data_IF_593602228344
#
_entry.id   IF_593602228344
#
_cell.length_a   1.000
_cell.length_b   1.000
_cell.length_c   1.000
_cell.angle_alpha   90.00
_cell.angle_beta   90.00
_cell.angle_gamma   90.00
#
_symmetry.space_group_name_H-M   'P 1'
#
loop_
_entity.id
_entity.type
_entity.pdbx_description
1 polymer ?
#
# COMPACT_ATOMS: atom_id res chain seq x y z
N UNK A 1 3.30 10.87 22.18
CA UNK A 1 4.47 10.63 22.10
C UNK A 1 4.60 11.84 20.16
N UNK A 2 5.08 12.68 20.67
CA UNK A 2 5.03 13.67 19.40
C UNK A 2 6.40 14.38 19.03
N UNK A 3 7.07 14.15 19.85
CA UNK A 3 8.70 14.97 20.44
C UNK A 3 10.00 13.69 20.68
N UNK A 4 9.47 12.43 20.77
CA UNK A 4 9.99 11.78 21.37
C UNK A 4 11.43 11.00 20.48
N UNK A 5 12.52 11.68 20.47
CA UNK A 5 13.14 11.05 19.82
C UNK A 5 13.89 9.01 20.06
N UNK A 6 14.76 8.50 19.30
CA UNK A 6 15.22 7.59 19.49
C UNK A 6 16.14 6.57 20.72
N UNK A 7 16.51 7.87 21.51
CA UNK A 7 17.38 7.93 22.46
C UNK A 7 16.23 7.65 24.22
N UNK A 8 15.53 8.39 24.12
CA UNK A 8 14.07 8.52 24.99
C UNK A 8 13.56 7.44 24.63
N UNK A 9 12.89 6.86 23.46
CA UNK A 9 12.27 5.73 23.08
C UNK A 9 13.30 4.25 23.71
N UNK A 10 14.19 4.39 23.55
CA UNK A 10 15.38 3.19 23.96
C UNK A 10 15.30 3.19 25.20
N UNK A 11 15.80 4.10 25.81
CA UNK A 11 15.39 4.09 27.45
C UNK A 11 14.04 3.43 28.41
N UNK A 12 12.93 3.93 27.46
CA UNK A 12 11.86 2.98 28.19
C UNK A 12 12.08 1.54 27.35
N UNK A 13 12.60 1.27 26.54
CA UNK A 13 12.77 -0.65 26.07
C UNK A 13 13.94 -1.27 27.37
N UNK A 14 15.09 -0.31 27.26
CA UNK A 14 16.30 -0.60 28.64
C UNK A 14 15.39 -0.95 29.55
N UNK A 15 14.61 -0.05 30.18
CA UNK A 15 13.55 -0.13 31.63
C UNK A 15 12.52 -1.46 31.56
N UNK A 16 12.29 -2.03 30.63
CA UNK A 16 11.12 -3.15 30.47
C UNK A 16 12.65 -4.04 30.92
N UNK A 17 13.53 -4.40 29.62
CA UNK A 17 14.66 -5.39 29.56
C UNK A 17 15.10 -5.26 31.19
N UNK A 18 15.51 -4.74 31.96
CA UNK A 18 15.80 -4.67 33.33
C UNK A 18 14.66 -5.19 34.20
N UNK A 19 13.36 -5.68 33.80
CA UNK A 19 12.44 -5.83 34.79
C UNK A 19 12.79 -7.46 34.08
N UNK A 20 12.77 -7.64 32.70
CA UNK A 20 12.12 -9.12 32.24
C UNK A 20 13.68 -9.77 31.73
N UNK A 21 14.47 -9.55 31.96
CA UNK A 21 15.92 -10.00 31.23
C UNK A 21 16.21 -9.51 30.04
N UNK A 22 17.45 -9.16 29.71
CA UNK A 22 17.51 -8.95 28.32
C UNK A 22 17.56 -9.71 27.61
N UNK A 23 18.08 -11.12 27.74
CA UNK A 23 18.07 -12.03 27.41
C UNK A 23 17.00 -12.51 26.61
N UNK A 24 15.91 -12.03 27.05
CA UNK A 24 14.20 -12.44 27.07
C UNK A 24 13.86 -11.12 25.43
N UNK A 25 14.75 -10.75 25.15
CA UNK A 25 14.04 -9.46 24.27
C UNK A 25 14.66 -10.21 22.75
N UNK A 26 13.95 -11.14 22.29
CA UNK A 26 14.39 -11.51 21.05
C UNK A 26 13.87 -10.48 19.70
N UNK A 27 13.32 -9.43 19.41
CA UNK A 27 12.93 -9.13 18.20
C UNK A 27 11.93 -7.72 19.14
N UNK A 28 12.02 -6.92 17.87
CA UNK A 28 11.50 -5.33 18.30
C UNK A 28 10.70 -5.37 16.30
N UNK A 29 9.42 -5.38 16.90
CA UNK A 29 8.37 -5.44 15.75
C UNK A 29 7.55 -3.64 15.58
N UNK A 30 8.27 -3.26 14.43
CA UNK A 30 7.72 -1.90 14.94
C UNK A 30 7.68 -1.36 13.18
N UNK A 31 7.16 -0.15 13.04
CA UNK A 31 6.71 0.85 12.18
C UNK A 31 8.29 1.22 11.58
N UNK A 32 8.80 1.79 10.05
CA UNK A 32 9.88 1.88 9.04
C UNK A 32 10.44 3.61 9.37
N UNK A 33 9.94 4.31 9.97
CA UNK A 33 10.32 5.99 10.60
C UNK A 33 11.42 5.63 10.77
N UNK A 34 12.68 6.59 10.31
CA UNK A 34 13.98 6.53 10.83
C UNK A 34 14.37 6.68 12.70
N UNK A 35 13.23 7.04 13.08
CA UNK A 35 13.32 7.01 14.53
C UNK A 35 13.27 5.25 15.09
N UNK A 36 12.75 4.83 14.48
CA UNK A 36 12.29 3.34 14.96
C UNK A 36 13.46 2.42 14.36
N UNK A 37 14.28 3.02 13.79
CA UNK A 37 15.38 2.05 13.09
C UNK A 37 16.63 2.54 13.88
N UNK A 38 16.46 3.85 14.12
CA UNK A 38 17.45 4.18 15.22
C UNK A 38 17.32 3.26 16.23
N UNK A 39 16.28 3.62 17.10
CA UNK A 39 15.85 2.68 17.88
C UNK A 39 16.29 1.63 17.95
N UNK A 40 15.84 0.78 17.27
CA UNK A 40 16.10 -0.49 17.38
C UNK A 40 17.68 -1.13 16.75
N UNK A 41 18.27 0.13 16.07
CA UNK A 41 20.07 0.35 16.69
C UNK A 41 20.67 -0.02 17.33
N UNK A 42 19.96 1.15 18.26
CA UNK A 42 20.40 1.52 20.11
C UNK A 42 20.05 -0.12 20.55
N UNK A 43 19.01 -0.65 20.53
CA UNK A 43 18.55 -1.48 21.50
C UNK A 43 19.42 -2.55 20.86
N UNK A 44 19.32 -3.49 19.70
CA UNK A 44 20.22 -4.04 19.33
C UNK A 44 21.77 -4.21 19.87
N UNK A 45 22.52 -2.98 20.23
CA UNK A 45 23.78 -2.88 20.55
C UNK A 45 23.63 -2.87 22.46
N UNK A 46 22.77 -2.81 22.71
CA UNK A 46 23.13 -3.15 24.25
C UNK A 46 22.56 -4.69 24.51
N UNK A 47 21.65 -5.14 23.74
CA UNK A 47 21.23 -6.37 23.92
C UNK A 47 22.47 -7.24 23.22
N UNK A 48 23.03 -7.06 22.18
CA UNK A 48 24.40 -7.31 22.05
C UNK A 48 25.45 -7.39 23.19
N UNK A 49 26.06 -6.37 23.90
CA UNK A 49 26.89 -5.97 24.73
C UNK A 49 26.40 -6.93 26.42
N UNK A 50 25.04 -7.04 26.45
CA UNK A 50 24.64 -7.71 28.07
C UNK A 50 24.63 -8.76 28.02
N UNK A 51 24.39 -9.56 26.55
CA UNK A 51 24.09 -10.96 26.68
C UNK A 51 25.00 -11.85 25.49
N UNK A 52 25.59 -11.23 24.39
CA UNK A 52 26.25 -11.38 23.13
C UNK A 52 25.47 -12.19 21.77
N UNK A 53 24.41 -11.22 22.07
CA UNK A 53 23.40 -12.25 20.84
C UNK A 53 22.99 -10.88 20.31
N UNK A 54 22.51 -10.76 19.26
CA UNK A 54 21.68 -10.77 18.57
C UNK A 54 19.74 -10.37 18.09
N UNK A 55 19.24 -9.13 18.13
CA UNK A 55 17.74 -9.57 17.92
C UNK A 55 17.67 -10.26 16.54
N UNK A 56 16.40 -10.58 16.54
CA UNK A 56 15.82 -10.86 15.11
C UNK A 56 15.48 -9.83 14.01
N UNK A 57 16.36 -9.59 13.03
CA UNK A 57 15.94 -8.32 12.08
C UNK A 57 15.25 -9.09 11.35
N UNK A 58 13.70 -8.59 10.94
CA UNK A 58 12.56 -9.51 10.09
C UNK A 58 12.34 -7.93 9.44
N UNK A 59 12.96 -6.84 9.09
CA UNK A 59 12.11 -5.62 8.96
C UNK A 59 11.30 -4.85 9.54
N UNK A 60 11.05 -3.47 8.41
CA UNK A 60 9.42 -2.77 9.68
C UNK A 60 8.17 -3.67 9.07
N UNK A 61 7.28 -3.10 9.81
CA UNK A 61 5.61 -3.97 9.77
C UNK A 61 5.60 -3.79 7.98
N UNK A 62 5.26 -5.16 7.57
CA UNK A 62 4.77 -4.98 6.31
C UNK A 62 3.64 -4.45 6.13
N UNK A 63 2.37 -4.46 6.99
CA UNK A 63 1.55 -3.62 6.23
C UNK A 63 1.51 -2.18 6.30
N UNK A 64 2.15 -1.26 6.98
CA UNK A 64 2.76 -0.13 6.56
C UNK A 64 3.75 0.34 5.63
N UNK A 65 4.50 -0.67 5.04
CA UNK A 65 5.26 -0.57 3.52
C UNK A 65 3.83 -1.11 2.85
N UNK A 66 3.48 -1.81 2.62
CA UNK A 66 2.19 -1.94 1.37
C UNK A 66 1.29 -0.56 1.62
N UNK A 67 1.06 0.09 2.61
CA UNK A 67 0.40 1.19 3.04
C UNK A 67 1.19 2.63 2.33
N UNK A 68 2.38 2.41 2.33
CA UNK A 68 3.05 3.61 2.10
C UNK A 68 3.53 2.63 0.52
N UNK A 69 4.03 1.94 -0.03
CA UNK A 69 4.31 1.95 -1.33
C UNK A 69 2.88 1.97 -2.43
N UNK A 70 1.56 1.94 -2.17
CA UNK A 70 0.44 2.39 -2.54
C UNK A 70 0.28 3.91 -3.06
N UNK A 71 0.37 4.29 -1.56
CA UNK A 71 0.44 5.76 -1.46
C UNK A 71 1.58 6.54 -2.66
N UNK A 72 3.13 5.61 -2.63
CA UNK A 72 4.24 6.22 -3.68
C UNK A 72 3.45 5.61 -5.15
N UNK A 73 2.65 5.10 -4.87
CA UNK A 73 2.54 4.77 -6.38
C UNK A 73 0.92 5.75 -6.80
N UNK A 74 0.05 5.95 -6.39
CA UNK A 74 -0.53 7.63 -6.11
C UNK A 74 0.30 8.56 -6.42
N UNK A 75 1.05 8.50 -5.56
CA UNK A 75 1.97 9.82 -5.72
C UNK A 75 2.48 10.09 -7.11
N UNK A 76 3.27 9.25 -7.46
CA UNK A 76 3.93 9.15 -8.72
C UNK A 76 3.14 9.92 -10.37
N UNK A 77 1.37 9.82 -9.86
CA UNK A 77 0.85 10.19 -11.09
C UNK A 77 0.36 11.66 -10.76
N UNK A 78 0.24 12.42 -11.69
CA UNK A 78 -0.75 14.17 -11.82
C UNK A 78 -2.26 13.79 -11.31
N UNK A 79 -2.73 12.68 -10.73
CA UNK A 79 -3.90 12.24 -10.59
C UNK A 79 -4.91 12.86 -9.42
N UNK A 80 -3.74 13.61 -7.93
CA UNK A 80 -4.13 14.31 -6.57
C UNK A 80 -5.40 14.15 -6.29
N UNK A 81 -5.53 12.24 -6.09
CA UNK A 81 -7.00 11.42 -6.08
C UNK A 81 -7.02 11.62 -4.31
N UNK A 82 -5.85 11.52 -3.68
CA UNK A 82 -6.15 11.75 -2.09
C UNK A 82 -6.53 13.16 -1.56
N UNK A 83 -6.23 14.56 -2.29
CA UNK A 83 -7.24 15.95 -2.19
C UNK A 83 -8.39 16.00 -3.02
N UNK A 84 -8.75 15.00 -4.10
CA UNK A 84 -10.13 14.84 -4.93
C UNK A 84 -11.04 14.21 -3.62
N UNK A 85 -10.58 13.60 -3.23
CA UNK A 85 -11.68 12.41 -2.05
C UNK A 85 -11.45 13.55 -1.07
N UNK A 86 -10.69 14.26 -0.38
CA UNK A 86 -10.54 14.56 1.13
C UNK A 86 -11.84 16.24 0.35
N UNK A 87 -11.62 16.56 -0.59
CA UNK A 87 -12.25 17.88 -1.01
C UNK A 87 -13.70 17.32 -1.41
N UNK A 88 -14.19 16.33 -1.61
CA UNK A 88 -15.47 15.51 -1.41
C UNK A 88 -16.38 15.91 -0.27
N UNK A 89 -15.51 15.68 0.93
CA UNK A 89 -15.89 15.50 2.39
C UNK A 89 -16.22 16.53 2.48
N UNK A 90 -15.28 17.68 2.53
CA UNK A 90 -14.95 18.74 3.34
C UNK A 90 -15.86 19.43 2.38
N UNK A 91 -16.76 19.38 1.13
CA UNK A 91 -17.78 20.23 0.78
C UNK A 91 -18.93 20.00 1.60
N UNK A 92 -19.19 18.88 1.64
CA UNK A 92 -20.83 18.89 3.31
C UNK A 92 -20.07 18.69 4.59
N UNK A 93 -18.82 18.49 5.21
CA UNK A 93 -18.44 18.05 6.22
C UNK A 93 -19.03 19.63 7.17
N UNK A 94 -19.85 19.50 7.69
CA UNK A 94 -19.98 21.25 8.84
C UNK A 94 -20.46 21.96 8.56
N UNK A 95 -21.64 21.32 7.08
CA UNK A 95 -22.03 22.79 6.94
C UNK A 95 -23.55 22.03 6.11
N UNK A 96 -24.90 21.79 7.44
CA UNK A 96 -26.20 21.58 7.17
C UNK A 96 -26.81 21.95 5.86
N UNK A 97 -26.77 23.44 5.26
CA UNK A 97 -27.25 23.87 4.52
C UNK A 97 -26.77 23.08 2.85
N UNK A 98 -25.84 23.05 2.52
CA UNK A 98 -25.11 22.02 1.14
C UNK A 98 -25.83 21.18 1.57
N UNK A 99 -26.05 20.31 2.63
CA UNK A 99 -26.44 18.47 2.40
C UNK A 99 -27.95 18.95 2.54
N UNK A 100 -28.89 20.01 2.72
CA UNK A 100 -29.66 20.32 2.54
C UNK A 100 -29.95 20.09 0.88
N UNK A 101 -29.14 20.95 0.53
CA UNK A 101 -29.46 21.79 -0.92
C UNK A 101 -29.40 20.06 -2.00
N UNK A 102 -28.20 19.46 -1.09
CA UNK A 102 -27.58 18.52 -2.22
C UNK A 102 -28.80 17.31 -2.23
N UNK A 103 -29.42 17.02 -0.44
CA UNK A 103 -31.00 16.52 -0.85
C UNK A 103 -31.83 16.64 -2.02
N UNK A 104 -32.19 18.13 -1.53
CA UNK A 104 -33.22 18.12 -2.62
C UNK A 104 -32.90 18.08 -3.69
N UNK A 105 -32.23 18.79 -4.20
CA UNK A 105 -31.68 18.58 -5.64
C UNK A 105 -31.49 17.63 -6.49
N UNK A 106 -30.98 16.35 -5.27
CA UNK A 106 -30.45 15.16 -6.02
C UNK A 106 -31.34 13.87 -5.60
N UNK A 107 -32.14 14.05 -4.93
CA UNK A 107 -33.02 13.24 -4.35
C UNK A 107 -32.25 11.78 -3.21
N UNK A 108 -30.73 12.53 -2.99
CA UNK A 108 -30.05 11.16 -2.39
C UNK A 108 -28.95 11.79 -1.33
N UNK A 109 -29.45 10.53 -0.46
CA UNK A 109 -29.14 10.66 1.30
C UNK A 109 -27.66 10.22 1.09
N UNK A 110 -27.04 9.92 0.19
CA UNK A 110 -25.26 8.91 -0.01
C UNK A 110 -24.46 10.53 0.14
N UNK A 111 -23.74 10.58 1.20
CA UNK A 111 -22.62 11.41 1.16
C UNK A 111 -20.98 11.04 1.17
N UNK A 112 -20.00 11.68 0.83
CA UNK A 112 -19.36 11.08 0.60
C UNK A 112 -18.30 10.67 2.12
N UNK A 113 -17.58 9.84 1.74
CA UNK A 113 -16.89 9.16 3.38
C UNK A 113 -15.28 10.46 3.73
N UNK A 114 -14.37 9.85 4.84
CA UNK A 114 -13.52 10.59 5.47
C UNK A 114 -12.60 9.44 4.67
N UNK A 115 -11.60 10.51 3.59
CA UNK A 115 -10.05 9.94 3.68
C UNK A 115 -9.33 10.07 4.71
N UNK A 116 -8.91 8.47 5.00
CA UNK A 116 -7.65 8.81 5.56
C UNK A 116 -6.20 8.66 4.93
N UNK A 117 -5.56 9.96 4.78
CA UNK A 117 -4.28 10.21 3.98
C UNK A 117 -3.25 9.70 4.59
N UNK A 118 -3.01 8.38 5.76
CA UNK A 118 -2.56 7.47 6.39
C UNK A 118 -2.52 6.40 6.44
N UNK A 119 -3.39 6.07 5.91
CA UNK A 119 -3.57 4.83 5.58
C UNK A 119 -4.27 4.21 4.14
N UNK A 120 -4.00 4.42 3.25
CA UNK A 120 -4.27 4.54 1.86
C UNK A 120 -5.09 3.21 1.38
N UNK A 121 -5.05 2.40 1.78
CA UNK A 121 -5.35 1.16 1.16
C UNK A 121 -6.68 0.70 2.43
N UNK A 122 -7.12 1.51 3.23
CA UNK A 122 -8.41 1.66 4.29
C UNK A 122 -9.36 2.09 3.42
N UNK A 123 -9.26 3.09 2.30
CA UNK A 123 -9.84 4.27 1.59
C UNK A 123 -10.82 2.88 0.65
N UNK A 124 -10.96 2.05 0.24
CA UNK A 124 -11.35 1.47 -0.62
C UNK A 124 -12.96 1.75 -0.66
N UNK A 125 -13.80 2.21 0.50
CA UNK A 125 -15.24 2.45 0.85
C UNK A 125 -15.31 3.65 0.36
N UNK A 126 -14.54 4.17 0.45
CA UNK A 126 -14.58 5.75 0.32
C UNK A 126 -14.09 6.16 -1.31
N UNK A 127 -13.52 5.50 -2.18
CA UNK A 127 -13.38 5.30 -3.53
C UNK A 127 -14.49 4.72 -4.41
N UNK A 128 -15.21 3.33 -3.85
CA UNK A 128 -16.46 3.16 -3.94
C UNK A 128 -17.58 4.22 -4.21
N UNK A 129 -17.64 4.72 -2.74
CA UNK A 129 -18.40 5.87 -2.75
C UNK A 129 -18.50 7.15 -3.24
N UNK A 130 -17.16 7.53 -3.80
CA UNK A 130 -16.89 8.58 -4.80
C UNK A 130 -17.53 8.25 -6.16
N UNK A 131 -17.79 7.11 -6.67
CA UNK A 131 -17.81 6.40 -7.94
C UNK A 131 -19.22 6.83 -7.81
N UNK A 132 -20.09 6.26 -6.65
CA UNK A 132 -21.54 5.87 -5.88
C UNK A 132 -22.46 7.35 -6.25
N UNK A 133 -21.92 8.01 -5.64
CA UNK A 133 -22.29 9.29 -5.61
C UNK A 133 -22.05 10.57 -6.67
N UNK A 134 -21.35 10.09 -7.95
CA UNK A 134 -20.84 10.88 -8.78
C UNK A 134 -22.23 11.50 -9.82
N UNK A 135 -22.90 10.54 -10.08
CA UNK A 135 -24.09 11.67 -10.82
C UNK A 135 -24.72 12.18 -9.97
N UNK A 136 -25.02 12.14 -8.55
CA UNK A 136 -25.40 12.97 -7.66
C UNK A 136 -24.61 14.36 -7.87
N UNK A 137 -23.39 14.19 -7.41
CA UNK A 137 -22.64 15.30 -7.48
C UNK A 137 -22.70 16.25 -8.97
N UNK A 138 -23.05 15.63 -9.91
CA UNK A 138 -22.89 16.03 -11.13
C UNK A 138 -24.50 17.00 -10.87
N UNK A 139 -25.47 16.75 -10.71
CA UNK A 139 -26.77 16.95 -10.52
C UNK A 139 -26.65 18.63 -9.61
N UNK A 140 -26.14 18.03 -8.55
CA UNK A 140 -25.61 19.22 -7.64
C UNK A 140 -24.76 20.14 -7.89
N UNK A 141 -23.85 19.91 -8.74
CA UNK A 141 -22.78 20.80 -8.87
C UNK A 141 -23.45 21.73 -10.53
N UNK A 142 -24.61 21.18 -11.10
CA UNK A 142 -25.43 21.53 -12.05
C UNK A 142 -26.15 23.08 -11.81
N UNK A 143 -26.90 21.91 -10.58
CA UNK A 143 -27.89 22.84 -9.89
C UNK A 143 -27.46 24.43 -9.44
N UNK A 144 -26.30 24.42 -8.60
CA UNK A 144 -25.39 25.89 -7.95
C UNK A 144 -25.41 26.28 -9.65
N UNK A 145 -24.30 25.77 -10.37
CA UNK A 145 -24.45 27.08 -11.72
C UNK A 145 -25.05 27.40 -12.62
N UNK A 146 -26.59 26.65 -12.10
CA UNK A 146 -27.80 27.07 -13.22
C UNK A 146 -28.52 27.98 -11.60
N UNK A 147 -27.81 28.14 -10.81
CA UNK A 147 -28.72 29.52 -9.62
C UNK A 147 -29.97 29.00 -8.81
N UNK A 148 -29.95 27.78 -9.52
CA UNK A 148 -31.26 26.63 -8.56
C UNK A 148 -31.06 26.73 -6.68
N UNK A 149 -29.69 26.70 -6.64
CA UNK A 149 -29.31 26.50 -5.16
C UNK A 149 -28.11 27.98 -5.20
N UNK A 150 -27.66 27.98 -3.94
CA UNK A 150 -26.21 29.30 -3.99
C UNK A 150 -25.41 28.20 -4.13
N UNK A 151 -23.92 28.85 -5.09
CA UNK A 151 -23.02 28.81 -5.33
C UNK A 151 -22.25 28.76 -4.49
N UNK A 152 -21.37 27.33 -3.52
CA UNK A 152 -20.45 27.80 -2.37
C UNK A 152 -19.19 27.75 -3.06
N UNK A 153 -18.69 29.25 -2.47
CA UNK A 153 -17.46 29.60 -2.85
C UNK A 153 -15.98 29.32 -2.55
N UNK A 154 -15.87 27.92 -2.19
CA UNK A 154 -15.05 27.16 -1.36
C UNK A 154 -14.09 26.50 -1.89
N UNK A 155 -12.62 26.53 -1.98
CA UNK A 155 -11.84 25.11 -2.64
C UNK A 155 -12.47 23.81 -2.63
N UNK A 156 -12.83 23.40 -1.53
CA UNK A 156 -13.94 22.40 -2.03
C UNK A 156 -14.50 22.18 -3.24
N UNK A 157 -15.68 22.94 -3.16
CA UNK A 157 -16.63 23.15 -4.48
C UNK A 157 -15.98 23.31 -5.65
N UNK A 158 -14.81 24.02 -5.72
CA UNK A 158 -14.00 24.02 -7.02
C UNK A 158 -13.29 22.94 -7.41
N UNK A 159 -12.83 22.16 -6.76
CA UNK A 159 -12.40 20.70 -7.07
C UNK A 159 -13.43 20.06 -7.03
N UNK A 160 -14.50 19.80 -6.34
CA UNK A 160 -15.77 18.80 -6.76
C UNK A 160 -16.13 19.18 -8.26
N UNK A 161 -16.21 20.65 -8.99
CA UNK A 161 -16.55 21.29 -9.99
C UNK A 161 -15.54 20.46 -10.99
N UNK A 162 -14.43 20.40 -10.28
CA UNK A 162 -13.29 19.57 -11.74
C UNK A 162 -13.00 18.12 -11.51
N UNK A 163 -13.74 17.41 -10.31
CA UNK A 163 -13.99 16.24 -10.81
C UNK A 163 -14.89 15.98 -11.56
N UNK A 164 -16.28 16.88 -11.54
CA UNK A 164 -17.27 16.34 -12.11
C UNK A 164 -16.69 16.95 -13.76
N UNK A 165 -15.98 17.31 -14.08
CA UNK A 165 -15.62 17.78 -15.68
C UNK A 165 -14.16 17.03 -15.99
N UNK A 166 -13.86 16.09 -14.94
CA UNK A 166 -12.77 14.98 -15.44
C UNK A 166 -13.47 13.79 -15.91
N UNK A 167 -13.74 13.69 -16.94
CA UNK A 167 -13.53 12.16 -17.81
C UNK A 167 -13.18 10.89 -17.18
N UNK A 168 -12.23 11.46 -16.57
CA UNK A 168 -11.06 9.89 -16.49
C UNK A 168 -11.51 9.86 -14.94
N UNK A 169 -11.99 10.60 -14.21
CA UNK A 169 -12.38 10.35 -12.73
C UNK A 169 -12.75 9.05 -12.43
N UNK A 170 -13.15 8.75 -13.19
CA UNK A 170 -14.39 7.33 -12.86
C UNK A 170 -13.16 6.19 -13.11
N UNK A 171 -12.29 6.14 -14.67
CA UNK A 171 -11.33 5.24 -14.58
C UNK A 171 -10.33 5.54 -13.45
N UNK A 172 -9.98 6.62 -12.80
CA UNK A 172 -8.79 6.49 -11.77
C UNK A 172 -9.41 6.05 -10.75
N UNK A 173 -10.12 6.17 -10.03
CA UNK A 173 -10.67 5.32 -8.51
C UNK A 173 -10.82 4.39 -8.97
N UNK A 174 -11.19 3.09 -10.19
CA UNK A 174 -11.59 1.66 -11.15
C UNK A 174 -10.44 1.13 -10.46
N UNK A 175 -9.70 1.57 -10.83
CA UNK A 175 -7.38 1.48 -11.40
C UNK A 175 -7.54 1.76 -9.77
N UNK A 176 -7.40 2.90 -8.74
CA UNK A 176 -7.21 2.38 -7.32
C UNK A 176 -7.68 1.46 -6.92
N UNK A 177 -9.07 1.14 -7.04
CA UNK A 177 -9.76 0.12 -6.48
C UNK A 177 -9.35 -1.29 -6.89
N UNK A 178 -8.93 -1.58 -8.03
CA UNK A 178 -8.12 -2.71 -8.63
C UNK A 178 -7.23 -3.14 -8.07
N UNK A 179 -6.31 -2.02 -7.88
CA UNK A 179 -5.16 -2.31 -6.94
C UNK A 179 -5.24 -2.36 -5.40
N UNK A 180 -6.10 -1.59 -4.67
CA UNK A 180 -6.17 -1.43 -3.35
C UNK A 180 -7.33 -3.26 -2.95
N UNK A 181 -7.73 -3.55 -3.92
CA UNK A 181 -8.71 -4.41 -3.34
C UNK A 181 -8.13 -6.13 -3.76
N UNK A 182 -7.05 -5.98 -4.49
CA UNK A 182 -5.60 -7.18 -4.33
C UNK A 182 -4.55 -6.96 -3.43
N UNK A 183 -4.74 -6.18 -2.70
CA UNK A 183 -3.47 -6.05 -1.19
C UNK A 183 -4.75 -6.15 0.18
N UNK A 184 -5.85 -5.48 -0.02
CA UNK A 184 -6.84 -6.03 0.86
C UNK A 184 -6.68 -7.08 1.68
N UNK A 185 -6.90 -8.57 1.34
CA UNK A 185 -7.06 -9.46 1.82
C UNK A 185 -5.69 -9.87 2.80
N UNK A 186 -4.67 -9.17 2.58
CA UNK A 186 -3.10 -9.60 3.11
C UNK A 186 -3.28 -8.53 4.31
N UNK A 187 -3.62 -7.39 4.26
CA UNK A 187 -4.14 -6.29 5.21
C UNK A 187 -4.65 -6.84 6.61
N UNK A 188 -5.72 -7.56 6.10
CA UNK A 188 -6.96 -8.74 6.78
C UNK A 188 -6.13 -9.43 7.70
N UNK A 189 -5.16 -10.28 6.39
CA UNK A 189 -4.67 -11.08 7.73
C UNK A 189 -3.50 -11.40 8.16
N UNK A 190 -2.95 -10.82 8.04
CA UNK A 190 -1.95 -9.64 8.85
C UNK A 190 -2.20 -9.00 10.18
N UNK A 191 -3.36 -8.72 10.32
CA UNK A 191 -4.07 -8.06 11.26
C UNK A 191 -4.57 -8.72 12.57
N UNK A 192 -3.73 -9.43 13.08
CA UNK A 192 -4.09 -10.76 14.09
C UNK A 192 -2.89 -10.57 14.73
N UNK A 193 -3.19 -11.62 16.13
CA UNK A 193 -2.45 -11.96 17.15
C UNK A 193 -1.68 -13.39 16.90
N UNK A 194 -1.92 -14.27 15.54
CA UNK A 194 -1.90 -15.34 15.12
C UNK A 194 -0.13 -15.18 14.58
N UNK A 195 1.04 -16.65 14.71
CA UNK A 195 1.83 -16.04 14.15
C UNK A 195 2.29 -16.26 12.68
N UNK A 196 1.93 -14.97 12.23
CA UNK A 196 1.81 -14.95 11.13
C UNK A 196 3.40 -14.96 9.94
N UNK A 197 4.41 -14.63 10.76
CA UNK A 197 5.37 -14.43 9.65
C UNK A 197 6.28 -15.71 9.15
N UNK A 198 5.64 -16.73 9.26
CA UNK A 198 5.90 -17.90 8.57
C UNK A 198 5.59 -17.88 6.93
N UNK A 199 4.54 -17.26 7.12
CA UNK A 199 3.37 -17.30 5.91
C UNK A 199 3.83 -15.82 4.77
N UNK A 200 4.93 -14.95 5.54
CA UNK A 200 4.82 -13.37 5.50
C UNK A 200 6.01 -13.61 3.80
N UNK A 201 6.62 -14.54 3.66
CA UNK A 201 7.47 -14.14 2.27
C UNK A 201 6.04 -14.73 1.07
N UNK A 202 5.78 -16.13 1.67
CA UNK A 202 4.78 -16.64 0.64
C UNK A 202 4.00 -15.41 0.19
N UNK A 203 3.12 -15.31 0.83
CA UNK A 203 1.98 -13.95 0.96
C UNK A 203 2.38 -12.96 0.13
N UNK A 204 3.97 -12.17 0.74
CA UNK A 204 4.01 -10.97 -0.26
C UNK A 204 4.82 -10.88 -1.21
N UNK A 205 5.22 -12.67 -1.82
CA UNK A 205 6.06 -12.97 -2.98
C UNK A 205 4.49 -12.88 -4.08
N UNK A 206 3.51 -13.72 -3.89
CA UNK A 206 2.60 -13.60 -4.52
C UNK A 206 1.70 -12.11 -4.73
N UNK A 207 1.64 -10.67 -3.80
CA UNK A 207 1.04 -9.80 -4.07
C UNK A 207 2.63 -9.12 -5.08
N UNK A 208 3.30 -9.05 -5.10
CA UNK A 208 4.59 -8.98 -5.77
C UNK A 208 4.70 -9.15 -7.15
N UNK A 209 4.12 -10.59 -7.52
CA UNK A 209 4.12 -10.93 -8.80
C UNK A 209 2.85 -10.66 -9.04
N UNK A 210 1.60 -10.64 -8.63
CA UNK A 210 0.40 -10.45 -9.14
C UNK A 210 0.40 -8.97 -9.61
N UNK A 211 0.99 -8.26 -8.46
CA UNK A 211 1.09 -6.27 -9.28
C UNK A 211 2.20 -6.81 -10.52
N UNK A 212 3.39 -7.08 -10.66
CA UNK A 212 4.42 -6.98 -11.83
C UNK A 212 3.74 -7.76 -12.88
N UNK A 213 2.73 -8.63 -13.07
CA UNK A 213 2.01 -9.18 -13.87
C UNK A 213 0.92 -8.67 -14.67
N UNK A 214 1.36 -7.42 -14.15
CA UNK A 214 0.37 -6.04 -14.93
C UNK A 214 0.74 -4.92 -15.72
N UNK A 215 2.59 -5.18 -15.97
CA UNK A 215 3.05 -4.31 -16.23
C UNK A 215 4.52 -5.01 -17.05
N UNK A 216 4.99 -6.10 -16.49
CA UNK A 216 6.32 -6.81 -17.03
C UNK A 216 5.88 -7.88 -17.69
N UNK A 217 6.80 -8.14 -18.91
CA UNK A 217 6.50 -9.17 -19.91
C UNK A 217 6.34 -10.73 -19.41
N UNK A 218 5.27 -11.43 -19.77
CA UNK A 218 5.14 -12.67 -19.33
C UNK A 218 6.65 -13.70 -19.38
N UNK A 219 7.23 -13.43 -20.03
CA UNK A 219 8.44 -14.52 -20.58
C UNK A 219 9.70 -13.85 -19.67
N UNK A 220 9.97 -12.72 -18.64
CA UNK A 220 10.31 -12.49 -17.69
C UNK A 220 9.85 -13.02 -16.93
N UNK A 221 8.69 -13.11 -16.14
CA UNK A 221 7.73 -13.27 -15.22
C UNK A 221 7.85 -14.90 -14.68
N UNK A 222 8.04 -15.47 -16.28
CA UNK A 222 7.98 -17.31 -16.17
C UNK A 222 9.14 -17.43 -15.92
N UNK A 223 10.56 -16.84 -16.07
CA UNK A 223 11.99 -17.27 -15.77
C UNK A 223 11.60 -17.04 -13.71
N UNK A 224 10.88 -15.91 -13.50
CA UNK A 224 10.96 -15.61 -11.88
C UNK A 224 10.46 -16.71 -11.24
N UNK A 225 10.69 -18.02 -11.13
CA UNK A 225 9.94 -19.39 -10.78
C UNK A 225 10.20 -19.08 -8.91
N UNK A 226 10.59 -18.56 -8.30
CA UNK A 226 10.26 -18.44 -7.02
C UNK A 226 11.28 -16.87 -6.24
N UNK A 227 10.84 -17.17 -4.95
CA UNK A 227 10.95 -15.24 -4.12
C UNK A 227 12.04 -14.90 -4.84
N UNK A 228 13.64 -15.56 -4.45
CA UNK A 228 14.75 -14.77 -4.84
C UNK A 228 14.98 -14.83 -6.13
N UNK A 229 14.16 -15.13 -7.17
CA UNK A 229 14.22 -15.07 -8.72
C UNK A 229 13.52 -13.72 -9.13
N UNK A 230 12.48 -13.92 -8.14
CA UNK A 230 11.52 -12.27 -8.27
C UNK A 230 12.03 -11.14 -7.93
N UNK A 231 12.52 -11.41 -7.02
CA UNK A 231 12.88 -10.12 -6.40
C UNK A 231 14.25 -9.81 -6.92
N UNK A 232 14.77 -10.32 -8.25
CA UNK A 232 15.86 -10.29 -8.78
C UNK A 232 15.66 -9.98 -10.42
N UNK A 233 14.28 -9.71 -10.57
CA UNK A 233 13.62 -9.18 -11.72
C UNK A 233 13.77 -7.57 -11.64
N UNK A 234 14.57 -6.97 -12.39
CA UNK A 234 14.44 -5.82 -12.88
C UNK A 234 13.34 -5.26 -13.68
N UNK A 235 12.61 -4.74 -12.42
CA UNK A 235 11.42 -4.42 -13.05
C UNK A 235 11.12 -2.90 -13.45
N UNK A 236 12.34 -2.10 -13.39
CA UNK A 236 12.02 -0.53 -13.84
C UNK A 236 13.00 -0.91 -15.22
N UNK A 237 13.40 -1.79 -15.57
CA UNK A 237 14.32 -2.07 -17.30
C UNK A 237 12.89 -1.86 -18.13
N UNK A 238 12.86 -0.97 -18.78
CA UNK A 238 11.32 -0.73 -19.73
C UNK A 238 11.58 -1.71 -20.65
N UNK A 239 12.62 -2.56 -21.20
CA UNK A 239 12.37 -3.62 -22.05
C UNK A 239 11.97 -4.90 -21.55
N UNK A 240 11.76 -4.93 -20.09
CA UNK A 240 10.85 -5.72 -19.80
C UNK A 240 9.43 -5.35 -19.19
N UNK A 241 9.42 -4.37 -19.68
CA UNK A 241 7.75 -3.95 -19.89
C UNK A 241 6.62 -4.78 -20.90
N UNK A 242 5.66 -4.89 -21.23
CA UNK A 242 4.73 -5.15 -21.76
C UNK A 242 4.59 -3.59 -22.63
N UNK A 243 3.96 -3.44 -23.66
CA UNK A 243 3.85 -2.35 -24.47
C UNK A 243 2.26 -1.68 -23.77
N UNK A 244 2.57 -0.38 -23.55
CA UNK A 244 1.91 0.65 -22.74
C UNK A 244 0.01 -0.02 -23.00
N UNK A 245 -0.29 -0.51 -24.28
CA UNK A 245 -1.95 -0.84 -24.37
C UNK A 245 -2.04 -2.54 -23.68
N UNK A 246 -1.16 -2.87 -23.32
CA UNK A 246 -1.04 -4.21 -22.91
C UNK A 246 -0.97 -4.29 -21.30
N UNK A 247 -0.66 -3.11 -20.80
CA UNK A 247 -0.94 -2.91 -19.28
C UNK A 247 -2.37 -3.16 -18.57
N UNK A 248 -2.23 -4.19 -17.79
CA UNK A 248 -3.51 -4.51 -17.19
C UNK A 248 -3.91 -3.85 -15.87
N UNK A 249 -4.98 -2.82 -16.66
CA UNK A 249 -6.00 -1.50 -15.60
C UNK A 249 -7.54 -2.24 -15.02
N UNK A 250 -7.71 -3.29 -15.69
CA UNK A 250 -8.91 -4.14 -14.72
C UNK A 250 -10.17 -3.35 -15.65
N UNK A 251 -11.11 -4.65 -15.63
CA UNK A 251 -12.37 -4.76 -16.04
C UNK A 251 -13.05 -2.94 -16.21
N UNK A 252 -13.01 -2.82 -14.55
CA UNK A 252 -14.10 -2.06 -14.31
C UNK A 252 -13.47 -0.54 -15.02
N UNK A 253 -12.51 -0.36 -14.69
CA UNK A 253 -11.09 0.74 -15.59
C UNK A 253 -11.47 0.65 -16.94
N UNK A 254 -11.53 -0.43 -17.35
CA UNK A 254 -11.64 -0.72 -19.04
C UNK A 254 -13.05 -0.07 -19.28
N UNK A 255 -14.02 -0.24 -18.83
CA UNK A 255 -15.39 0.07 -19.02
C UNK A 255 -16.01 1.73 -18.69
N UNK A 256 -14.70 1.88 -17.66
CA UNK A 256 -15.33 3.62 -17.18
C UNK A 256 -14.34 4.33 -18.63
N UNK A 257 -13.29 3.75 -19.21
CA UNK A 257 -12.47 4.92 -20.29
C UNK A 257 -13.31 4.49 -21.21
N UNK A 258 -14.01 3.43 -21.49
CA UNK A 258 -15.06 3.13 -22.88
C UNK A 258 -16.28 4.04 -22.87
N UNK A 259 -16.66 4.41 -21.29
CA UNK A 259 -18.01 5.02 -21.24
C UNK A 259 -17.72 6.76 -21.17
N UNK A 260 -16.45 7.12 -20.68
CA UNK A 260 -16.61 8.40 -20.45
C UNK A 260 -15.56 9.12 -21.30
N UNK A 261 -14.72 8.44 -21.99
CA UNK A 261 -13.44 9.13 -22.75
C UNK A 261 -13.82 8.92 -24.02
N UNK A 262 -15.25 9.52 -24.93
CA UNK A 262 -15.19 9.04 -26.21
C UNK A 262 -14.57 10.65 -27.40
N UNK A 263 -13.95 11.59 -27.19
CA UNK A 263 -14.20 12.55 -27.34
C UNK A 263 -13.02 12.88 -28.55
N UNK A 264 -13.05 13.43 -29.31
CA UNK A 264 -11.87 13.60 -30.59
C UNK A 264 -10.65 14.10 -29.44
N UNK A 265 -9.20 13.00 -29.64
CA UNK A 265 -8.38 12.44 -28.69
C UNK A 265 -8.60 11.64 -27.22
N UNK A 266 -9.61 10.62 -27.55
CA UNK A 266 -9.74 9.77 -26.46
C UNK A 266 -8.34 9.05 -26.81
N UNK A 267 -7.85 8.52 -28.16
CA UNK A 267 -7.21 7.38 -27.79
C UNK A 267 -5.88 8.25 -27.11
N UNK A 268 -5.59 9.39 -27.47
CA UNK A 268 -4.15 10.05 -25.99
C UNK A 268 -4.92 10.17 -25.15
N UNK A 269 -5.57 10.33 -24.74
CA UNK A 269 -5.91 10.33 -23.11
C UNK A 269 -6.10 8.87 -22.43
N UNK A 270 -6.51 7.93 -23.58
CA UNK A 270 -6.46 6.40 -22.80
C UNK A 270 -4.98 6.21 -22.47
N UNK A 271 -3.99 6.27 -24.46
CA UNK A 271 -2.82 5.87 -23.69
C UNK A 271 -1.97 6.63 -22.40
N UNK A 272 -2.21 7.77 -22.65
CA UNK A 272 -1.71 8.65 -21.25
C UNK A 272 -2.06 8.23 -19.86
N UNK A 273 -3.28 7.97 -19.76
CA UNK A 273 -4.29 6.96 -18.72
C UNK A 273 -3.14 5.49 -18.38
N UNK A 274 -3.02 5.02 -19.21
CA UNK A 274 -2.25 3.82 -19.40
C UNK A 274 -1.16 3.83 -18.58
N UNK A 275 -0.34 4.87 -19.56
CA UNK A 275 0.72 5.21 -18.74
C UNK A 275 1.19 5.71 -17.38
N UNK A 276 0.01 6.46 -17.20
CA UNK A 276 0.02 6.75 -15.25
C UNK A 276 -0.31 5.43 -14.90
N UNK A 277 -0.82 4.54 -15.18
CA UNK A 277 -1.47 3.26 -14.50
C UNK A 277 0.24 2.45 -14.53
N UNK A 278 0.65 2.31 -15.16
CA UNK A 278 2.40 1.87 -15.45
C UNK A 278 3.29 2.36 -14.61
N UNK A 279 3.30 3.64 -14.68
CA UNK A 279 4.06 4.63 -13.95
C UNK A 279 4.15 4.20 -12.06
N UNK A 280 2.55 4.02 -11.83
CA UNK A 280 1.50 3.77 -10.90
C UNK A 280 2.22 2.31 -10.25
N UNK A 281 2.08 1.31 -10.96
CA UNK A 281 2.87 0.09 -10.99
C UNK A 281 4.42 -0.16 -10.36
N UNK A 282 4.79 0.45 -11.30
CA UNK A 282 6.47 0.60 -11.08
C UNK A 282 6.65 0.84 -10.11
N UNK A 283 6.28 2.38 -9.43
CA UNK A 283 6.88 3.32 -8.29
C UNK A 283 6.27 2.10 -7.42
N UNK A 284 5.21 1.81 -7.28
CA UNK A 284 4.45 1.11 -6.20
C UNK A 284 5.54 -0.18 -5.89
N UNK A 285 5.49 -1.01 -7.15
CA UNK A 285 6.90 -2.16 -6.59
C UNK A 285 7.96 -1.78 -6.22
N UNK A 286 8.53 -0.81 -6.59
CA UNK A 286 10.06 -0.38 -6.85
C UNK A 286 10.01 -0.15 -5.09
N UNK A 287 9.05 0.60 -4.73
CA UNK A 287 8.61 1.03 -2.66
C UNK A 287 8.89 -0.34 -2.06
N UNK A 288 8.20 -1.44 -2.96
CA UNK A 288 8.07 -2.77 -2.14
C UNK A 288 9.23 -3.59 -2.33
N UNK A 289 10.07 -3.67 -3.02
CA UNK A 289 11.29 -4.10 -2.95
C UNK A 289 12.11 -3.34 -2.39
N UNK A 290 12.32 -1.96 -2.11
CA UNK A 290 13.03 -1.47 -1.43
C UNK A 290 12.89 -1.38 0.23
N UNK A 291 11.58 -1.91 0.98
CA UNK A 291 11.46 -1.62 1.89
C UNK A 291 10.51 -3.00 2.78
N UNK A 292 9.87 -3.89 1.55
CA UNK A 292 9.09 -5.38 2.12
C UNK A 292 9.94 -6.08 2.94
N UNK A 293 9.21 -6.42 4.03
CA UNK A 293 10.21 -7.48 4.99
C UNK A 293 10.78 -8.69 4.12
N UNK A 294 10.03 -9.47 2.72
CA UNK A 294 10.53 -10.36 1.91
C UNK A 294 12.35 -10.07 1.37
N UNK A 295 12.33 -9.27 1.25
CA UNK A 295 13.66 -8.67 1.27
C UNK A 295 14.76 -9.19 2.33
N UNK A 296 15.05 -9.45 3.65
CA UNK A 296 15.61 -10.29 4.26
C UNK A 296 15.24 -11.29 4.64
N UNK A 297 16.95 -12.26 4.29
CA UNK A 297 17.00 -13.70 4.29
C UNK A 297 15.90 -14.30 6.09
N UNK A 298 15.82 -13.18 6.61
CA UNK A 298 15.18 -14.58 7.93
C UNK A 298 13.70 -14.25 7.87
N UNK A 299 13.37 -13.78 6.91
CA UNK A 299 11.44 -13.71 6.76
C UNK A 299 11.66 -14.85 5.31
N UNK A 300 12.47 -14.64 4.70
CA UNK A 300 12.16 -15.64 3.61
C UNK A 300 12.62 -17.03 4.05
N UNK A 301 13.48 -17.29 5.42
CA UNK A 301 13.59 -18.63 5.61
C UNK A 301 12.37 -18.79 7.17
N UNK A 302 12.23 -18.48 7.40
CA UNK A 302 11.18 -18.51 8.56
C UNK A 302 9.79 -19.43 7.76
N UNK A 303 9.73 -19.10 6.44
CA UNK A 303 8.43 -19.67 5.44
C UNK A 303 8.75 -21.45 6.30
N UNK A 304 10.25 -21.64 6.25
CA UNK A 304 10.40 -23.24 6.66
C UNK A 304 9.15 -23.85 7.81
N UNK A 305 8.75 -22.69 8.33
CA UNK A 305 7.63 -22.97 9.80
C UNK A 305 6.02 -23.04 9.27
N UNK A 306 6.28 -22.62 7.90
CA UNK A 306 4.97 -23.31 7.34
C UNK A 306 4.68 -24.71 6.91
N UNK A 307 3.66 -25.04 7.23
CA UNK A 307 3.50 -26.80 6.69
C UNK A 307 3.39 -27.17 5.51
N UNK A 308 2.79 -26.30 4.69
CA UNK A 308 2.98 -26.35 3.14
C UNK A 308 4.41 -26.31 2.92
N UNK A 309 5.01 -25.81 3.57
CA UNK A 309 6.78 -25.32 2.61
C UNK A 309 7.77 -26.57 3.04
N UNK A 310 7.58 -26.71 4.25
CA UNK A 310 8.25 -27.90 5.55
C UNK A 310 7.98 -28.83 5.12
N UNK A 311 6.66 -29.84 4.50
CA UNK A 311 6.70 -31.06 4.08
C UNK A 311 7.17 -31.21 2.75
N UNK A 312 7.40 -30.03 1.88
CA UNK A 312 7.47 -30.22 0.17
C UNK A 312 8.91 -30.68 -0.21
N UNK A 313 9.94 -30.37 0.54
CA UNK A 313 11.43 -30.82 0.18
C UNK A 313 12.37 -30.55 1.58
N UNK A 314 12.66 -31.24 1.64
CA UNK A 314 13.78 -31.81 2.74
C UNK A 314 14.81 -31.05 2.86
N UNK A 315 15.77 -30.89 1.55
CA UNK A 315 16.86 -31.00 1.54
C UNK A 315 16.63 -28.75 1.80
N UNK A 316 15.67 -28.05 1.00
CA UNK A 316 15.81 -26.67 1.24
C UNK A 316 14.87 -26.29 2.39
N UNK A 317 14.24 -27.27 3.12
CA UNK A 317 13.69 -27.05 4.62
C UNK A 317 14.81 -26.84 5.40
N UNK A 318 16.02 -27.81 5.30
CA UNK A 318 17.09 -28.11 6.18
C UNK A 318 17.53 -26.23 6.00
N UNK A 319 18.02 -26.34 4.62
CA UNK A 319 18.97 -24.86 4.40
C UNK A 319 18.36 -23.86 5.36
N UNK A 320 16.92 -23.77 5.38
CA UNK A 320 16.15 -22.69 5.92
C UNK A 320 15.93 -22.71 7.30
N UNK A 321 15.74 -23.72 7.64
CA UNK A 321 16.37 -23.89 9.41
C UNK A 321 17.70 -23.74 9.41
N UNK A 322 18.37 -24.06 8.90
CA UNK A 322 19.85 -23.35 9.34
C UNK A 322 19.68 -22.24 9.06
N UNK A 323 19.39 -21.64 7.96
CA UNK A 323 19.62 -19.94 8.06
C UNK A 323 18.50 -19.06 9.43
N UNK A 324 17.54 -20.01 9.75
CA UNK A 324 16.88 -19.73 10.89
C UNK A 324 17.85 -20.21 12.38
N UNK A 325 18.87 -20.79 12.40
CA UNK A 325 18.90 -21.24 13.62
C UNK A 325 20.98 -20.76 13.29
N UNK A 326 21.14 -20.74 12.40
CA UNK A 326 22.51 -19.63 11.99
C UNK A 326 22.41 -18.09 12.49
N UNK A 327 21.50 -17.37 12.07
CA UNK A 327 20.99 -16.21 12.89
C UNK A 327 21.00 -16.39 14.28
N UNK A 328 20.62 -17.66 15.09
CA UNK A 328 20.73 -17.77 16.68
C UNK A 328 21.89 -18.72 16.64
N UNK A 329 23.00 -18.77 15.44
CA UNK A 329 24.33 -19.60 16.52
C UNK A 329 25.68 -18.24 16.65
N UNK A 330 25.00 -17.11 15.55
CA UNK A 330 25.88 -15.96 16.00
C UNK A 330 25.38 -15.32 18.06
N UNK A 331 24.51 -16.35 18.02
CA UNK A 331 23.58 -15.77 19.29
C UNK A 331 24.64 -16.52 20.93
N UNK A 332 25.74 -18.04 20.31
CA UNK A 332 26.23 -18.74 20.93
C UNK A 332 27.60 -18.89 20.83
N UNK A 333 28.12 -17.94 19.81
CA UNK A 333 30.04 -18.09 19.64
C UNK A 333 30.46 -16.88 21.21
N UNK A 334 30.49 -17.27 22.21
CA UNK A 334 31.19 -16.82 23.12
C UNK A 334 31.50 -17.89 24.14
N UNK A 335 32.55 -19.16 23.95
CA UNK A 335 33.37 -19.43 25.34
C UNK A 335 34.71 -18.56 25.08
#
# INVERSE_FOLDING_TARGET
MGHHNAVQINEKIEKVCSEIGFQNLIQLSMDGPNVNWKTFSLAQQNIEQQTGRQMLNVGSCGLHTLHNAFRTGCASTDWDLGNALSSLKWLFKDVPARREDFTEVTGSTSFPLDFCSHRWLENVEVAERALTILPSLKTYISAAKTKKITEPCTKSFKKAEGIVHDDLFPAKLNFFLMVAREITPFLKLYQTDKPMLPFMSGDLTNILRSLMEKFVKPSVMMSATNTLKLLKVDHEEQDNHVDVNKVKVGLATERALVEHVKNSGAERLRLEFRQNCKLFLVKMVSKLFEKAPVKYPLVRSLSVLDPRVLLKNKELSSQKLTTVLGVKNKINKKH
#
